data_IF_140572213998
#
_entry.id   IF_140572213998
#
_cell.length_a   1.000
_cell.length_b   1.000
_cell.length_c   1.000
_cell.angle_alpha   90.00
_cell.angle_beta   90.00
_cell.angle_gamma   90.00
#
_symmetry.space_group_name_H-M   'P 1'
#
loop_
_entity.id
_entity.type
_entity.pdbx_description
1 polymer ?
#
# COMPACT_ATOMS: atom_id res chain seq x y z
N UNK A 1 -18.59 85.20 -3.48
CA UNK A 1 -17.77 84.59 -3.62
C UNK A 1 -17.04 84.38 -2.26
N UNK A 2 -16.95 82.79 -1.84
CA UNK A 2 -17.21 81.95 -0.61
C UNK A 2 -15.70 82.08 -0.29
N UNK A 3 -15.38 82.59 1.18
CA UNK A 3 -14.09 82.84 1.33
C UNK A 3 -13.68 81.82 2.32
N UNK A 4 -12.44 80.72 2.10
CA UNK A 4 -11.95 79.49 2.84
C UNK A 4 -11.71 80.48 4.19
N UNK A 5 -11.10 79.09 5.24
CA UNK A 5 -11.18 79.64 6.40
C UNK A 5 -9.71 80.24 6.48
N UNK A 6 -8.77 80.13 5.77
CA UNK A 6 -7.52 80.88 5.10
C UNK A 6 -7.39 82.23 4.54
N UNK A 7 -8.93 81.83 4.48
CA UNK A 7 -9.26 83.63 3.89
C UNK A 7 -8.95 84.52 2.31
N UNK A 8 -8.78 83.05 1.36
CA UNK A 8 -8.81 83.17 0.19
C UNK A 8 -10.35 83.68 -0.62
N UNK A 9 -10.44 84.20 -1.94
CA UNK A 9 -11.34 83.99 -2.42
C UNK A 9 -11.60 83.04 -2.78
N UNK A 10 -12.96 81.82 -3.07
CA UNK A 10 -12.54 80.90 -4.21
C UNK A 10 -13.81 80.69 -4.55
N UNK A 11 -13.69 80.41 -6.56
CA UNK A 11 -15.11 80.45 -6.90
C UNK A 11 -15.90 78.89 -6.65
N UNK A 12 -15.67 77.64 -6.09
CA UNK A 12 -15.76 76.60 -5.77
C UNK A 12 -16.81 77.14 -4.11
N UNK A 13 -17.28 76.36 -4.00
CA UNK A 13 -18.34 76.79 -2.85
C UNK A 13 -18.09 75.27 -1.88
N UNK A 14 -17.43 74.57 -2.15
CA UNK A 14 -17.30 73.24 -1.40
C UNK A 14 -15.56 73.27 -0.83
N UNK A 15 -14.84 73.48 -1.57
CA UNK A 15 -13.66 73.75 -1.14
C UNK A 15 -12.48 74.85 -2.09
N UNK A 16 -11.71 74.95 -1.63
CA UNK A 16 -10.81 76.30 -1.81
C UNK A 16 -10.24 75.97 -2.99
N UNK A 17 -10.39 76.86 -4.29
CA UNK A 17 -9.09 76.28 -5.30
C UNK A 17 -7.88 76.56 -5.25
N UNK A 18 -7.57 77.50 -4.28
CA UNK A 18 -6.49 78.34 -4.09
C UNK A 18 -5.64 77.11 -3.22
N UNK A 19 -5.70 76.67 -1.99
CA UNK A 19 -5.10 76.13 -0.76
C UNK A 19 -5.98 74.90 -0.61
N UNK A 20 -7.21 74.15 -1.37
CA UNK A 20 -7.89 73.03 -1.42
C UNK A 20 -8.59 72.57 0.08
N UNK A 21 -8.33 73.67 1.57
CA UNK A 21 -9.58 73.80 2.40
C UNK A 21 -10.79 73.72 2.35
N UNK A 22 -11.63 73.10 2.70
CA UNK A 22 -12.88 72.77 2.81
C UNK A 22 -13.45 73.79 3.11
N UNK A 23 -14.95 74.62 2.31
CA UNK A 23 -15.36 75.68 2.49
C UNK A 23 -16.52 75.48 3.16
N UNK A 24 -16.78 75.68 4.77
CA UNK A 24 -18.33 75.30 5.47
C UNK A 24 -18.09 74.40 6.27
N UNK A 25 -18.64 74.04 7.50
CA UNK A 25 -18.59 73.27 8.25
C UNK A 25 -19.30 71.99 8.19
N UNK A 26 -18.33 70.89 7.90
CA UNK A 26 -18.99 69.41 7.90
C UNK A 26 -18.76 68.74 8.90
N UNK A 27 -19.18 68.63 10.17
CA UNK A 27 -19.43 67.93 10.99
C UNK A 27 -20.29 66.54 10.47
N UNK A 28 -19.79 65.66 10.31
CA UNK A 28 -20.46 64.80 10.10
C UNK A 28 -19.70 62.89 9.40
N UNK A 29 -18.74 62.46 9.64
CA UNK A 29 -17.73 61.11 10.03
C UNK A 29 -18.75 60.25 10.53
N UNK A 30 -19.48 59.43 9.88
CA UNK A 30 -19.53 57.77 10.01
C UNK A 30 -18.39 57.21 10.91
N UNK A 31 -18.99 55.86 11.82
CA UNK A 31 -18.58 55.14 13.27
C UNK A 31 -17.89 54.39 12.08
N UNK A 32 -16.40 53.87 13.02
CA UNK A 32 -16.11 52.94 12.20
C UNK A 32 -17.22 51.54 13.04
N UNK A 33 -16.52 50.13 11.63
CA UNK A 33 -17.32 48.60 12.79
C UNK A 33 -16.62 48.07 13.72
N UNK A 34 -18.02 47.33 14.47
CA UNK A 34 -17.00 46.82 15.96
C UNK A 34 -16.12 45.45 15.55
N UNK A 35 -14.95 45.59 16.50
CA UNK A 35 -14.25 44.40 16.32
C UNK A 35 -14.62 42.92 15.95
N UNK A 36 -14.33 42.30 14.98
CA UNK A 36 -14.85 40.38 15.06
C UNK A 36 -14.39 40.13 16.08
N UNK A 37 -15.15 38.91 16.84
CA UNK A 37 -14.78 38.44 17.79
C UNK A 37 -13.95 37.07 17.11
N UNK A 38 -12.63 37.19 17.68
CA UNK A 38 -11.90 36.01 17.43
C UNK A 38 -11.78 34.79 17.66
N UNK A 39 -12.36 33.57 16.75
CA UNK A 39 -12.45 32.27 17.21
C UNK A 39 -11.22 32.02 17.46
N UNK A 40 -11.40 30.57 17.58
CA UNK A 40 -10.02 29.84 18.37
C UNK A 40 -9.83 28.98 16.86
N UNK A 41 -8.69 28.43 17.15
CA UNK A 41 -7.87 27.78 15.70
C UNK A 41 -8.40 26.07 15.93
N UNK A 42 -9.09 25.25 15.01
CA UNK A 42 -8.90 24.55 15.55
C UNK A 42 -7.98 23.45 15.35
N UNK A 43 -6.83 23.61 14.87
CA UNK A 43 -5.92 22.89 14.83
C UNK A 43 -4.73 22.93 15.69
N UNK A 44 -4.39 24.26 16.96
CA UNK A 44 -3.44 24.58 17.53
C UNK A 44 -4.70 25.63 18.53
N UNK A 45 -5.54 26.06 18.68
CA UNK A 45 -6.04 26.72 19.81
C UNK A 45 -6.31 28.15 19.67
N UNK A 46 -4.86 28.59 18.61
CA UNK A 46 -4.73 29.83 18.97
C UNK A 46 -5.80 30.95 18.37
N UNK A 47 -5.79 31.98 18.92
CA UNK A 47 -6.70 33.20 18.12
C UNK A 47 -6.13 33.39 16.85
N UNK A 48 -8.05 33.36 15.93
CA UNK A 48 -8.11 33.86 14.37
C UNK A 48 -9.09 34.38 14.13
N UNK A 49 -8.27 35.37 13.74
CA UNK A 49 -9.41 36.67 13.06
C UNK A 49 -9.95 35.99 11.73
N UNK A 50 -9.59 35.58 11.17
CA UNK A 50 -9.71 35.58 9.86
C UNK A 50 -10.14 33.84 9.03
N UNK A 51 -9.95 34.21 7.88
CA UNK A 51 -9.67 32.05 6.97
C UNK A 51 -8.71 31.57 7.56
N UNK A 52 -7.07 32.16 7.72
CA UNK A 52 -6.02 31.15 8.13
C UNK A 52 -5.26 31.88 9.67
N UNK A 53 -5.27 30.62 9.86
CA UNK A 53 -4.63 30.78 11.31
C UNK A 53 -2.57 31.53 10.95
N UNK A 54 -2.69 32.45 11.53
CA UNK A 54 -1.35 32.98 11.23
C UNK A 54 0.04 31.97 12.00
N UNK A 55 -0.37 31.59 13.35
CA UNK A 55 0.15 30.68 14.32
C UNK A 55 0.76 29.45 13.54
N UNK A 56 -0.43 28.84 12.63
CA UNK A 56 -0.08 27.19 12.13
C UNK A 56 -0.32 27.11 10.66
N UNK A 57 -1.04 28.00 9.91
CA UNK A 57 -1.67 27.91 8.46
C UNK A 57 -2.65 27.65 8.15
N UNK A 58 -3.59 26.70 9.42
CA UNK A 58 -4.65 25.78 8.96
C UNK A 58 -5.49 27.09 8.43
N UNK A 59 -6.24 26.44 7.34
CA UNK A 59 -7.20 27.10 6.63
C UNK A 59 -8.69 26.60 6.88
N UNK A 60 -9.55 27.28 7.21
CA UNK A 60 -10.84 26.81 8.53
C UNK A 60 -11.95 26.86 7.00
N UNK A 61 -11.62 27.05 5.79
CA UNK A 61 -12.28 27.35 5.12
C UNK A 61 -12.36 25.66 4.46
N UNK A 62 -11.54 24.60 4.35
CA UNK A 62 -11.40 23.63 3.99
C UNK A 62 -12.32 22.95 4.74
N UNK A 63 -13.69 22.01 4.36
CA UNK A 63 -14.39 20.98 5.26
C UNK A 63 -13.04 20.07 5.39
N UNK A 64 -13.68 19.76 6.95
CA UNK A 64 -13.20 18.51 7.37
C UNK A 64 -12.78 17.17 6.75
N UNK A 65 -11.89 17.12 6.55
CA UNK A 65 -11.52 15.38 5.77
C UNK A 65 -12.37 14.64 6.62
N UNK A 66 -13.82 14.12 6.02
CA UNK A 66 -14.17 13.06 6.10
C UNK A 66 -14.17 11.76 6.76
N UNK A 67 -14.10 11.22 8.09
CA UNK A 67 -13.36 10.48 7.99
C UNK A 67 -13.51 8.70 7.28
N UNK A 68 -12.68 8.83 6.71
CA UNK A 68 -12.91 7.54 6.23
C UNK A 68 -13.61 6.18 7.31
N UNK A 69 -14.49 5.46 6.45
CA UNK A 69 -15.03 4.79 7.45
C UNK A 69 -13.86 3.79 8.16
N UNK A 70 -13.46 3.74 9.44
CA UNK A 70 -12.45 2.77 10.12
C UNK A 70 -12.66 1.28 8.99
N UNK A 71 -11.82 0.60 8.76
CA UNK A 71 -11.55 -0.71 7.93
C UNK A 71 -12.15 -1.68 9.10
N UNK A 72 -13.08 -2.19 9.23
CA UNK A 72 -13.96 -3.04 10.26
C UNK A 72 -12.65 -4.04 10.59
N UNK A 73 -12.81 -4.44 11.85
CA UNK A 73 -11.90 -4.94 12.76
C UNK A 73 -12.20 -6.39 11.84
N UNK A 74 -10.80 -7.01 11.23
CA UNK A 74 -10.49 -8.22 10.40
C UNK A 74 -10.39 -9.49 11.25
N UNK A 75 -11.50 -9.77 11.95
CA UNK A 75 -10.93 -10.82 12.75
C UNK A 75 -10.68 -11.94 11.36
N UNK A 76 -9.59 -12.07 11.43
CA UNK A 76 -9.15 -12.98 10.64
C UNK A 76 -9.08 -14.37 10.82
N UNK A 77 -9.99 -14.87 9.39
CA UNK A 77 -10.20 -16.23 8.93
C UNK A 77 -8.64 -17.06 8.96
N UNK A 78 -8.40 -18.36 9.77
CA UNK A 78 -7.36 -18.82 10.21
C UNK A 78 -6.89 -19.26 9.06
N UNK A 79 -5.82 -18.88 8.08
CA UNK A 79 -5.89 -18.88 6.58
C UNK A 79 -4.18 -19.52 6.75
N UNK A 80 -4.04 -20.77 5.59
CA UNK A 80 -2.99 -20.92 4.97
C UNK A 80 -2.15 -20.18 4.62
N UNK A 81 -1.06 -19.80 4.61
CA UNK A 81 -0.04 -19.22 3.82
C UNK A 81 1.41 -19.83 4.04
N UNK A 82 1.54 -20.02 2.33
CA UNK A 82 3.08 -20.43 1.96
C UNK A 82 4.01 -19.51 2.01
N UNK A 83 4.75 -19.70 2.52
CA UNK A 83 6.11 -19.49 3.12
C UNK A 83 7.25 -19.98 1.66
N UNK A 84 7.65 -19.05 0.86
CA UNK A 84 8.65 -19.43 -0.38
C UNK A 84 10.08 -19.79 0.17
N UNK A 85 10.98 -19.72 0.04
CA UNK A 85 12.47 -19.80 0.70
C UNK A 85 13.30 -20.79 -0.86
N UNK A 86 14.45 -19.96 -0.75
CA UNK A 86 15.74 -20.64 -1.20
C UNK A 86 16.25 -21.46 -0.23
N UNK A 87 16.04 -22.76 0.06
CA UNK A 87 16.83 -24.46 0.43
C UNK A 87 18.18 -24.69 -0.02
N UNK A 88 19.20 -24.75 0.82
CA UNK A 88 20.67 -24.73 0.42
C UNK A 88 20.42 -26.01 1.20
N UNK A 89 19.98 -26.38 1.98
CA UNK A 89 19.85 -28.17 2.32
C UNK A 89 19.42 -29.20 1.30
N UNK A 90 18.26 -28.62 0.47
CA UNK A 90 17.28 -29.24 -0.65
C UNK A 90 18.13 -29.21 -1.91
N UNK A 91 18.42 -27.83 -2.10
CA UNK A 91 19.86 -27.62 -3.49
C UNK A 91 20.54 -28.79 -3.19
N UNK A 92 21.40 -28.62 -2.16
CA UNK A 92 22.50 -29.90 -1.60
C UNK A 92 22.22 -31.22 -2.39
N UNK A 93 20.89 -31.71 -1.52
CA UNK A 93 20.73 -33.18 -1.94
C UNK A 93 20.53 -33.34 -3.45
N UNK A 94 19.69 -32.39 -4.29
CA UNK A 94 19.54 -32.18 -5.57
C UNK A 94 20.75 -32.34 -6.36
N UNK A 95 21.83 -31.88 -6.17
CA UNK A 95 23.08 -32.07 -7.01
C UNK A 95 24.04 -33.59 -6.63
N UNK A 96 23.57 -33.72 -5.30
CA UNK A 96 24.02 -35.13 -4.68
C UNK A 96 23.38 -36.14 -5.41
N UNK A 97 22.46 -35.95 -5.93
CA UNK A 97 21.57 -36.94 -6.83
C UNK A 97 21.64 -36.63 -8.73
N UNK A 98 22.90 -35.76 -8.87
CA UNK A 98 22.69 -35.87 -10.27
C UNK A 98 21.88 -34.78 -10.91
N UNK A 99 21.07 -33.61 -9.56
CA UNK A 99 20.35 -32.84 -10.40
C UNK A 99 21.04 -31.94 -11.76
N UNK A 100 20.15 -31.28 -12.32
CA UNK A 100 20.72 -30.62 -13.62
C UNK A 100 22.07 -29.28 -13.13
N UNK A 101 22.99 -30.19 -13.88
CA UNK A 101 24.26 -28.83 -13.72
C UNK A 101 24.31 -27.47 -13.88
N UNK A 102 22.90 -26.96 -14.58
CA UNK A 102 22.96 -25.63 -14.93
C UNK A 102 22.24 -24.56 -14.31
N UNK A 103 21.81 -25.10 -12.86
CA UNK A 103 21.08 -24.04 -11.93
C UNK A 103 21.93 -23.79 -10.69
N UNK A 104 22.02 -22.40 -10.50
CA UNK A 104 22.94 -22.10 -9.85
C UNK A 104 21.80 -21.87 -8.65
N UNK A 105 22.45 -22.19 -7.22
CA UNK A 105 21.44 -21.12 -6.19
C UNK A 105 21.66 -19.48 -5.84
N UNK A 106 20.84 -19.36 -5.86
CA UNK A 106 20.60 -17.57 -5.69
C UNK A 106 21.24 -17.30 -4.35
N UNK A 107 22.18 -16.06 -4.67
CA UNK A 107 23.03 -15.69 -3.74
C UNK A 107 22.04 -14.46 -2.30
N UNK A 108 21.16 -14.48 -2.93
CA UNK A 108 20.05 -13.43 -2.54
C UNK A 108 18.09 -13.95 -2.78
N UNK A 109 17.67 -14.41 -1.99
CA UNK A 109 16.09 -14.44 -2.32
C UNK A 109 15.40 -14.69 -0.80
N UNK A 110 14.60 -13.40 -0.67
CA UNK A 110 14.03 -12.80 0.48
C UNK A 110 12.97 -14.01 0.13
N UNK A 111 12.58 -14.36 1.82
CA UNK A 111 11.01 -15.18 1.76
C UNK A 111 10.03 -14.85 1.46
N UNK A 112 9.01 -15.55 0.48
CA UNK A 112 7.88 -14.64 0.14
C UNK A 112 6.78 -15.25 1.04
N UNK A 113 5.91 -14.87 1.82
CA UNK A 113 4.77 -14.99 1.76
C UNK A 113 3.39 -14.93 1.38
N UNK A 114 2.93 -16.01 0.84
CA UNK A 114 1.60 -15.85 -0.22
C UNK A 114 0.58 -16.74 0.64
N UNK A 115 -0.72 -15.62 1.08
CA UNK A 115 -1.31 -16.34 2.09
C UNK A 115 -2.52 -17.04 0.63
N UNK A 116 -2.89 -17.79 0.89
CA UNK A 116 -3.68 -18.67 0.23
C UNK A 116 -4.95 -18.54 0.26
N UNK A 117 -5.82 -17.71 -1.33
CA UNK A 117 -6.52 -17.38 -1.49
C UNK A 117 -7.69 -17.79 -2.12
N UNK A 118 -8.26 -18.90 -1.88
CA UNK A 118 -9.23 -19.88 -2.64
C UNK A 118 -8.70 -21.19 -2.60
N UNK A 119 -9.52 -22.14 -3.25
CA UNK A 119 -9.90 -23.26 -2.91
C UNK A 119 -8.90 -24.00 -3.44
N UNK A 120 -8.07 -23.16 -4.53
CA UNK A 120 -6.97 -23.95 -5.59
C UNK A 120 -5.76 -22.92 -5.62
N UNK A 121 -4.30 -23.55 -5.44
CA UNK A 121 -3.19 -22.46 -5.81
C UNK A 121 -2.44 -23.15 -6.94
N UNK A 122 -2.10 -22.67 -8.23
CA UNK A 122 -1.28 -23.32 -8.72
C UNK A 122 0.17 -23.17 -8.51
N UNK A 123 0.99 -24.10 -8.24
CA UNK A 123 2.58 -23.62 -8.30
C UNK A 123 3.65 -24.11 -9.59
N UNK A 124 4.07 -23.07 -9.75
CA UNK A 124 5.20 -23.17 -10.91
C UNK A 124 5.37 -22.09 -11.67
N UNK A 125 5.80 -21.87 -12.66
CA UNK A 125 7.01 -21.27 -14.01
C UNK A 125 5.72 -20.28 -14.13
N UNK A 126 5.53 -19.12 -14.24
CA UNK A 126 5.00 -18.39 -14.82
C UNK A 126 5.35 -18.71 -16.60
N UNK A 127 4.21 -18.63 -17.46
CA UNK A 127 4.59 -18.50 -19.11
C UNK A 127 3.19 -17.42 -19.81
N UNK A 128 3.51 -16.37 -20.05
CA UNK A 128 2.98 -15.71 -20.73
C UNK A 128 1.95 -16.16 -21.82
N UNK A 129 3.57 -16.58 -22.66
CA UNK A 129 3.36 -16.79 -24.20
C UNK A 129 2.46 -18.30 -23.79
N UNK A 130 1.89 -18.87 -23.22
CA UNK A 130 1.68 -19.95 -23.19
C UNK A 130 0.13 -19.81 -22.28
N UNK A 131 -0.38 -18.87 -21.31
CA UNK A 131 -0.78 -18.17 -21.12
C UNK A 131 -0.96 -18.71 -19.66
N UNK A 132 -0.69 -19.43 -19.04
CA UNK A 132 0.32 -19.97 -17.29
C UNK A 132 0.17 -18.85 -16.73
N UNK A 133 -0.27 -18.44 -16.02
CA UNK A 133 -0.30 -17.57 -14.38
C UNK A 133 -0.40 -18.22 -13.61
N UNK A 134 0.68 -18.84 -12.34
CA UNK A 134 0.53 -19.28 -11.32
C UNK A 134 0.38 -18.21 -9.89
N UNK A 135 -0.73 -18.45 -9.30
CA UNK A 135 -0.28 -17.91 -8.28
C UNK A 135 1.13 -17.86 -7.47
N UNK A 136 1.45 -18.94 -7.31
CA UNK A 136 2.89 -18.81 -6.90
C UNK A 136 3.54 -18.82 -7.61
N UNK A 137 4.38 -18.23 -8.34
CA UNK A 137 4.72 -17.80 -9.63
C UNK A 137 6.49 -17.97 -8.93
N UNK A 138 7.49 -19.10 -9.46
CA UNK A 138 8.39 -19.26 -9.45
C UNK A 138 9.37 -19.16 -10.35
N UNK A 139 9.24 -18.46 -11.33
CA UNK A 139 9.36 -18.12 -12.50
C UNK A 139 9.95 -16.40 -12.47
N UNK A 140 9.66 -15.72 -11.18
CA UNK A 140 10.12 -14.77 -10.96
C UNK A 140 11.49 -14.65 -10.46
N UNK A 141 12.50 -13.54 -10.94
CA UNK A 141 13.52 -13.78 -10.83
C UNK A 141 14.46 -13.09 -9.12
N UNK A 142 14.93 -14.08 -8.47
CA UNK A 142 15.81 -15.36 -8.91
C UNK A 142 14.84 -16.80 -9.07
N UNK A 143 14.42 -17.47 -10.04
CA UNK A 143 13.69 -18.03 -11.28
C UNK A 143 14.35 -19.52 -11.00
N UNK A 144 13.70 -20.46 -9.91
CA UNK A 144 14.23 -21.89 -10.09
C UNK A 144 13.85 -22.34 -11.14
N UNK A 145 14.64 -23.13 -12.22
CA UNK A 145 14.74 -23.06 -13.42
C UNK A 145 14.03 -25.05 -13.47
N UNK A 146 14.28 -25.50 -12.36
CA UNK A 146 13.84 -26.99 -12.14
C UNK A 146 12.55 -27.12 -11.87
N UNK A 147 11.79 -26.09 -11.77
CA UNK A 147 10.81 -25.73 -11.64
C UNK A 147 9.62 -25.78 -12.76
N UNK A 148 8.82 -26.67 -13.20
CA UNK A 148 7.87 -26.62 -14.25
C UNK A 148 7.05 -25.83 -14.52
N UNK A 149 6.21 -25.68 -15.55
CA UNK A 149 5.52 -24.63 -15.63
C UNK A 149 4.38 -24.46 -14.76
N UNK A 150 3.76 -26.08 -15.26
CA UNK A 150 2.35 -26.41 -13.91
C UNK A 150 3.31 -27.37 -13.33
N UNK A 151 3.44 -27.31 -12.22
CA UNK A 151 4.21 -28.23 -11.60
C UNK A 151 3.44 -29.28 -10.12
N UNK A 152 2.87 -28.05 -9.37
CA UNK A 152 1.94 -28.74 -8.22
C UNK A 152 0.78 -28.11 -8.06
N UNK A 153 0.02 -28.57 -7.80
CA UNK A 153 -1.56 -27.81 -7.12
C UNK A 153 -2.03 -27.74 -5.20
N UNK A 154 -1.80 -26.85 -4.96
CA UNK A 154 -2.39 -26.76 -3.39
C UNK A 154 -3.96 -26.54 -3.85
N UNK A 155 -4.42 -27.28 -2.43
CA UNK A 155 -6.45 -27.34 -2.86
C UNK A 155 -6.23 -27.27 -1.14
N UNK A 156 -7.52 -26.01 -0.95
CA UNK A 156 -8.43 -25.70 0.74
C UNK A 156 -9.46 -27.00 0.13
N UNK A 157 -9.58 -27.51 1.46
CA UNK A 157 -11.01 -28.53 1.59
C UNK A 157 -11.21 -28.35 2.85
N UNK A 158 -12.70 -28.72 3.10
CA UNK A 158 -13.44 -29.18 4.74
C UNK A 158 -11.76 -29.46 5.66
N UNK A 159 -11.85 -30.81 4.71
CA UNK A 159 -10.42 -31.37 5.05
C UNK A 159 -8.89 -30.95 5.40
N UNK A 160 -8.86 -30.10 4.90
CA UNK A 160 -7.25 -29.30 5.21
C UNK A 160 -7.02 -28.88 4.04
N UNK A 161 -5.52 -28.71 3.95
CA UNK A 161 -4.56 -28.42 2.93
C UNK A 161 -3.94 -29.96 1.97
N UNK A 162 -4.52 -30.14 0.47
CA UNK A 162 -3.74 -30.78 0.39
C UNK A 162 -2.88 -30.44 -1.12
N UNK A 163 -1.70 -30.94 -1.23
CA UNK A 163 -0.70 -30.56 -2.61
C UNK A 163 -0.97 -32.17 -3.31
N UNK A 164 -1.00 -31.37 -4.98
CA UNK A 164 -0.62 -32.48 -6.01
C UNK A 164 0.46 -32.09 -6.31
N UNK A 165 1.16 -33.02 -7.46
CA UNK A 165 2.19 -32.97 -8.31
C UNK A 165 1.55 -33.09 -9.71
N UNK A 166 1.53 -31.64 -10.62
CA UNK A 166 0.87 -32.25 -11.58
C UNK A 166 1.62 -33.41 -13.04
N UNK A 167 2.39 -33.84 -12.65
CA UNK A 167 3.42 -34.56 -13.27
C UNK A 167 4.51 -33.81 -13.87
N UNK A 168 5.43 -33.36 -12.36
CA UNK A 168 6.45 -32.66 -13.09
C UNK A 168 7.99 -32.83 -13.35
N UNK A 169 8.39 -32.52 -13.81
CA UNK A 169 10.05 -32.51 -14.31
C UNK A 169 10.74 -33.39 -13.81
N UNK A 170 10.97 -32.62 -12.36
CA UNK A 170 11.86 -33.08 -11.17
C UNK A 170 10.89 -33.28 -10.03
N UNK A 171 9.67 -33.99 -10.43
CA UNK A 171 8.93 -34.37 -8.92
C UNK A 171 8.70 -33.00 -7.89
N UNK A 172 7.94 -33.46 -7.01
CA UNK A 172 7.68 -32.81 -5.49
C UNK A 172 7.76 -33.59 -5.10
N UNK A 173 8.43 -33.05 -3.55
CA UNK A 173 8.63 -34.30 -2.46
C UNK A 173 8.59 -33.35 -1.10
N UNK A 174 8.27 -33.92 -0.12
CA UNK A 174 8.22 -33.29 1.22
C UNK A 174 8.92 -33.52 2.50
N UNK A 175 8.85 -32.41 3.51
CA UNK A 175 9.36 -32.82 4.26
C UNK A 175 11.22 -33.45 4.30
N UNK A 176 11.67 -32.90 3.64
CA UNK A 176 13.10 -33.85 3.04
C UNK A 176 13.04 -34.97 2.79
N UNK A 177 12.30 -35.69 2.59
CA UNK A 177 12.15 -36.96 2.27
C UNK A 177 12.63 -36.85 0.77
N UNK A 178 13.30 -38.07 0.43
CA UNK A 178 14.04 -38.50 -1.33
C UNK A 178 12.70 -39.05 -2.04
N UNK A 179 11.79 -39.78 -1.36
CA UNK A 179 10.75 -39.88 -1.96
C UNK A 179 9.60 -39.35 -2.67
N UNK A 180 9.38 -39.06 -3.48
CA UNK A 180 8.14 -38.09 -5.00
C UNK A 180 6.99 -38.54 -4.88
N UNK A 181 5.97 -37.89 -4.33
CA UNK A 181 4.42 -37.69 -4.45
C UNK A 181 4.49 -38.36 -5.77
N UNK A 182 3.36 -39.31 -5.73
CA UNK A 182 3.04 -39.89 -7.16
C UNK A 182 2.17 -39.11 -7.64
N UNK A 183 2.42 -38.57 -9.06
CA UNK A 183 1.74 -38.15 -10.11
C UNK A 183 -0.38 -37.76 -9.75
N UNK A 184 -0.57 -36.64 -9.86
CA UNK A 184 -2.24 -36.81 -9.46
C UNK A 184 -2.96 -37.09 -8.31
N UNK A 185 -2.05 -37.87 -7.62
CA UNK A 185 -1.92 -38.37 -6.16
C UNK A 185 -2.32 -36.89 -5.16
N UNK A 186 -3.51 -36.43 -4.38
CA UNK A 186 -3.59 -35.67 -3.54
C UNK A 186 -3.16 -36.31 -1.89
N UNK A 187 -1.94 -35.57 -1.55
CA UNK A 187 -1.15 -35.60 -0.39
C UNK A 187 -1.92 -34.25 0.74
N UNK A 188 -2.17 -34.71 1.81
CA UNK A 188 -2.58 -34.26 2.99
C UNK A 188 -1.50 -33.30 3.74
N UNK A 189 -1.69 -31.85 3.68
CA UNK A 189 -0.66 -31.15 4.36
C UNK A 189 -1.24 -30.65 5.83
N UNK A 190 0.04 -30.96 7.16
CA UNK A 190 -0.45 -30.03 7.62
C UNK A 190 0.35 -28.59 8.11
N UNK A 191 0.43 -27.78 9.66
CA UNK A 191 0.66 -27.06 9.84
C UNK A 191 2.40 -27.16 9.84
N UNK A 192 3.43 -26.41 9.28
CA UNK A 192 4.68 -26.58 8.99
C UNK A 192 5.37 -27.66 8.23
N UNK A 193 4.67 -28.33 7.37
CA UNK A 193 4.91 -29.05 6.82
C UNK A 193 5.59 -28.33 5.34
N UNK A 194 6.69 -28.78 4.79
CA UNK A 194 7.56 -28.79 3.74
C UNK A 194 7.39 -29.32 2.30
N UNK A 195 7.04 -28.35 1.18
CA UNK A 195 6.87 -28.67 0.11
C UNK A 195 8.57 -27.95 -0.50
N UNK A 196 9.29 -29.46 -1.20
CA UNK A 196 10.33 -29.20 -2.16
C UNK A 196 10.08 -29.51 -3.67
N UNK A 197 10.36 -28.37 -4.25
CA UNK A 197 9.69 -28.55 -5.94
C UNK A 197 11.14 -27.60 -6.39
N UNK A 198 11.57 -28.07 -7.61
CA UNK A 198 12.97 -27.65 -8.79
C UNK A 198 13.74 -28.21 -8.18
N UNK A 199 15.39 -27.22 -8.14
CA UNK A 199 16.56 -27.60 -7.50
C UNK A 199 16.68 -26.96 -6.58
N UNK A 200 16.25 -25.80 -5.52
CA UNK A 200 16.32 -25.41 -4.37
C UNK A 200 15.17 -24.86 -3.73
N UNK A 201 13.88 -24.80 -4.50
CA UNK A 201 12.73 -23.94 -3.97
C UNK A 201 12.18 -24.53 -2.61
N UNK A 202 11.67 -24.53 -1.66
CA UNK A 202 10.71 -24.54 -0.92
C UNK A 202 9.70 -24.06 0.01
N UNK A 203 8.47 -24.95 0.11
CA UNK A 203 7.83 -23.87 0.34
C UNK A 203 7.22 -24.27 1.68
N UNK A 204 7.53 -23.88 2.95
CA UNK A 204 6.63 -24.10 4.01
C UNK A 204 5.29 -23.74 4.31
N UNK A 205 4.38 -24.30 4.98
CA UNK A 205 3.40 -24.70 4.83
C UNK A 205 2.51 -23.47 6.46
N UNK A 206 2.09 -22.75 6.25
CA UNK A 206 1.81 -21.97 8.06
C UNK A 206 -0.12 -22.04 8.09
N UNK A 207 -0.25 -22.39 9.05
CA UNK A 207 -2.03 -21.95 9.73
C UNK A 207 -2.15 -21.60 10.85
N UNK A 208 -2.58 -19.93 10.57
CA UNK A 208 -2.48 -18.93 12.07
C UNK A 208 -3.89 -18.00 11.87
#
# INVERSE_FOLDING_TARGET
MPTCVEGHTSKAADYCDVCGAPIGNLAGQPDSPPPAEAKACPACGMPVSGRFCEACGHDSALPEPSAAPAPPPTAKPVGWTAVVNADREFYERVLAQGGPDTVEFPQFFPARRIALQGDTTLIGRGNAKQGVEPEIDLGIHPADRGVSTQHAVLRIRDSGLTVTDLGSTNGTSLNGSNDRLAEGEETPLADGDRIHVGAWTTITIVHG
#
